data_IF_828788866982
#
_entry.id   IF_828788866982
#
_cell.length_a   1.000
_cell.length_b   1.000
_cell.length_c   1.000
_cell.angle_alpha   90.00
_cell.angle_beta   90.00
_cell.angle_gamma   90.00
#
_symmetry.space_group_name_H-M   'P 1'
#
loop_
_entity.id
_entity.type
_entity.pdbx_description
1 polymer ?
#
# COMPACT_ATOMS: atom_id res chain seq x y z
N UNK A 1 -33.45 50.34 1.06
CA UNK A 1 -32.07 51.05 0.77
C UNK A 1 -31.47 51.12 1.77
N UNK A 2 -30.15 50.32 1.18
CA UNK A 2 -28.79 50.81 1.04
C UNK A 2 -28.18 50.30 0.25
N UNK A 3 -27.14 51.25 -0.79
CA UNK A 3 -26.62 50.93 -1.75
C UNK A 3 -25.04 50.51 -1.36
N UNK A 4 -24.63 49.41 -1.62
CA UNK A 4 -23.29 49.17 -1.38
C UNK A 4 -22.95 48.41 -2.57
N UNK A 5 -22.26 49.71 -3.16
CA UNK A 5 -21.04 49.60 -4.24
C UNK A 5 -19.64 48.74 -4.25
N UNK A 6 -19.33 47.36 -4.40
CA UNK A 6 -18.22 47.28 -4.57
C UNK A 6 -17.61 46.87 -6.10
N UNK A 7 -17.00 47.45 -6.28
CA UNK A 7 -15.89 47.10 -7.88
C UNK A 7 -15.28 45.96 -7.06
N UNK A 8 -15.05 45.02 -8.05
CA UNK A 8 -14.16 43.97 -8.72
C UNK A 8 -14.30 42.89 -9.79
N UNK A 9 -14.28 43.11 -10.52
CA UNK A 9 -14.68 42.00 -12.05
C UNK A 9 -13.06 41.61 -11.86
N UNK A 10 -13.04 40.24 -11.58
CA UNK A 10 -11.65 39.47 -11.73
C UNK A 10 -12.22 38.11 -12.48
N UNK A 11 -12.52 38.60 -13.67
CA UNK A 11 -12.11 37.45 -14.37
C UNK A 11 -11.20 36.62 -14.49
N UNK A 12 -11.27 35.18 -14.36
CA UNK A 12 -9.98 34.31 -14.33
C UNK A 12 -10.08 33.90 -15.98
N UNK A 13 -9.72 34.44 -16.81
CA UNK A 13 -9.14 34.13 -17.92
C UNK A 13 -8.60 32.73 -17.91
N UNK A 14 -8.98 31.19 -18.04
CA UNK A 14 -8.00 30.19 -17.47
C UNK A 14 -7.35 30.11 -19.40
N UNK A 15 -6.33 30.98 -19.73
CA UNK A 15 -5.67 30.73 -21.30
C UNK A 15 -5.32 29.18 -21.49
N UNK A 16 -5.80 27.98 -21.64
CA UNK A 16 -5.44 27.18 -22.28
C UNK A 16 -4.34 27.52 -23.39
N UNK A 17 -3.35 27.08 -23.26
CA UNK A 17 -2.16 27.50 -24.40
C UNK A 17 -2.03 26.27 -24.70
N UNK A 18 -2.26 25.88 -25.67
CA UNK A 18 -1.92 25.12 -26.74
C UNK A 18 -0.51 24.32 -26.67
N UNK A 19 -0.48 23.29 -25.93
CA UNK A 19 0.65 22.05 -26.10
C UNK A 19 0.40 21.31 -27.39
N UNK A 20 0.44 21.56 -28.88
CA UNK A 20 0.47 21.11 -29.76
C UNK A 20 1.88 20.01 -29.78
N UNK A 21 1.28 18.81 -29.69
CA UNK A 21 2.47 17.82 -30.20
C UNK A 21 2.64 17.26 -31.35
N UNK A 22 3.96 18.17 -32.00
CA UNK A 22 4.07 17.52 -33.40
C UNK A 22 4.37 16.07 -33.50
N UNK A 23 3.32 15.45 -33.63
CA UNK A 23 4.01 13.97 -34.03
C UNK A 23 4.32 13.79 -35.30
N UNK A 24 5.85 13.98 -35.50
CA UNK A 24 6.29 13.59 -36.67
C UNK A 24 6.46 12.10 -37.14
N UNK A 25 5.78 11.69 -38.18
CA UNK A 25 5.72 10.56 -38.34
C UNK A 25 6.83 10.17 -40.19
N UNK A 26 7.57 9.60 -39.90
CA UNK A 26 8.76 9.47 -41.12
C UNK A 26 8.27 7.61 -41.12
N UNK A 27 7.88 7.23 -42.08
CA UNK A 27 8.06 5.99 -42.25
C UNK A 27 8.79 5.84 -43.64
N UNK A 28 9.94 4.90 -43.94
CA UNK A 28 10.50 4.32 -44.65
C UNK A 28 10.93 3.30 -44.82
N UNK A 29 10.37 2.05 -45.75
CA UNK A 29 11.28 0.78 -45.32
C UNK A 29 12.42 0.87 -46.62
N UNK A 30 13.56 -0.39 -46.25
CA UNK A 30 13.29 -1.50 -46.99
C UNK A 30 13.97 -2.83 -47.02
N UNK A 31 13.12 -4.07 -47.07
CA UNK A 31 14.01 -5.52 -46.61
C UNK A 31 15.33 -5.64 -46.91
N UNK A 32 15.50 -6.40 -45.56
CA UNK A 32 16.64 -7.67 -46.14
C UNK A 32 16.52 -8.92 -45.50
N UNK A 33 16.95 -10.57 -46.15
CA UNK A 33 16.46 -11.38 -46.28
C UNK A 33 17.00 -12.22 -44.85
N UNK A 34 16.85 -13.23 -44.12
CA UNK A 34 17.42 -14.34 -43.16
C UNK A 34 18.85 -14.15 -43.08
N UNK A 35 19.22 -14.90 -42.00
CA UNK A 35 19.23 -16.76 -42.06
C UNK A 35 18.59 -16.87 -40.71
N UNK A 36 17.60 -18.55 -40.84
CA UNK A 36 16.97 -19.35 -39.86
C UNK A 36 17.87 -19.50 -39.05
N UNK A 37 18.37 -19.03 -37.75
CA UNK A 37 19.12 -19.74 -36.62
C UNK A 37 18.33 -20.66 -36.14
N UNK A 38 18.36 -22.24 -36.48
CA UNK A 38 17.90 -22.86 -35.21
C UNK A 38 18.35 -22.90 -34.04
N UNK A 39 17.74 -22.09 -33.08
CA UNK A 39 17.88 -22.07 -31.56
C UNK A 39 17.52 -23.27 -31.55
N UNK A 40 18.56 -24.61 -31.27
CA UNK A 40 18.18 -25.81 -30.23
C UNK A 40 17.65 -25.19 -28.74
N UNK A 41 16.46 -25.10 -28.84
CA UNK A 41 16.08 -25.16 -27.31
C UNK A 41 15.78 -26.48 -26.50
N UNK A 42 16.77 -26.29 -25.52
CA UNK A 42 17.76 -27.31 -25.26
C UNK A 42 16.77 -27.20 -23.71
N UNK A 43 15.47 -27.57 -23.66
CA UNK A 43 14.70 -27.77 -22.41
C UNK A 43 15.41 -27.68 -21.30
N UNK A 44 15.96 -27.39 -20.36
CA UNK A 44 16.69 -27.13 -19.39
C UNK A 44 15.11 -27.26 -18.47
N UNK A 45 14.74 -28.62 -17.93
CA UNK A 45 13.67 -28.88 -17.33
C UNK A 45 14.54 -28.18 -15.59
N UNK A 46 14.57 -27.02 -15.45
CA UNK A 46 14.88 -26.22 -14.14
C UNK A 46 13.60 -26.69 -12.87
N UNK A 47 14.38 -27.56 -12.16
CA UNK A 47 13.23 -28.03 -11.11
C UNK A 47 12.81 -27.16 -10.42
N UNK A 48 11.09 -27.05 -10.93
CA UNK A 48 10.32 -25.48 -9.82
C UNK A 48 10.12 -26.15 -8.65
N UNK A 49 11.25 -25.37 -8.00
CA UNK A 49 11.14 -25.44 -6.36
C UNK A 49 9.70 -24.77 -6.48
N UNK A 50 8.89 -25.33 -5.84
CA UNK A 50 7.46 -25.32 -5.45
C UNK A 50 7.74 -23.96 -4.54
N UNK A 51 7.23 -23.31 -4.06
CA UNK A 51 8.09 -22.25 -3.31
C UNK A 51 7.21 -22.79 -1.63
N UNK A 52 7.57 -22.90 -0.14
CA UNK A 52 7.17 -23.47 0.52
C UNK A 52 5.77 -22.41 0.81
N UNK A 53 4.52 -23.36 0.40
CA UNK A 53 2.98 -23.00 1.07
C UNK A 53 2.93 -22.98 2.23
N UNK A 54 2.95 -21.28 2.58
CA UNK A 54 2.57 -21.16 3.69
C UNK A 54 1.37 -21.79 4.84
N UNK A 55 1.84 -22.57 5.61
CA UNK A 55 0.58 -22.89 6.42
C UNK A 55 -0.53 -21.98 7.07
N UNK A 56 -1.68 -22.36 7.66
CA UNK A 56 -2.88 -21.63 8.00
C UNK A 56 -2.56 -20.60 9.44
N UNK A 57 -1.85 -21.16 9.83
CA UNK A 57 -1.18 -20.27 11.06
C UNK A 57 -0.43 -19.30 10.59
N UNK A 58 0.69 -19.70 10.00
CA UNK A 58 1.57 -18.58 9.45
C UNK A 58 0.64 -17.37 8.34
N UNK A 59 -0.44 -17.94 7.86
CA UNK A 59 -1.36 -16.87 7.11
C UNK A 59 -1.81 -15.85 8.21
N UNK A 60 -2.46 -16.64 8.51
CA UNK A 60 -3.48 -16.13 9.92
C UNK A 60 -2.25 -14.85 10.81
N UNK A 61 -0.92 -14.75 11.30
CA UNK A 61 -0.29 -14.60 11.57
C UNK A 61 0.14 -13.06 10.68
N UNK A 62 0.33 -12.68 9.54
CA UNK A 62 0.73 -12.34 8.88
C UNK A 62 -0.68 -10.98 8.73
N UNK A 63 -1.96 -11.90 8.31
CA UNK A 63 -2.67 -10.55 7.97
C UNK A 63 -3.24 -10.04 9.66
N UNK A 64 -2.97 -10.58 10.80
CA UNK A 64 -3.20 -9.78 12.09
C UNK A 64 -1.97 -9.02 12.42
N UNK A 65 -1.12 -9.24 12.25
CA UNK A 65 0.69 -8.16 11.59
C UNK A 65 -0.02 -6.89 10.68
N UNK A 66 -0.03 -7.08 9.83
CA UNK A 66 -0.54 -6.22 8.68
C UNK A 66 -1.66 -5.69 9.32
N UNK A 67 -2.35 -6.06 9.89
CA UNK A 67 -3.77 -5.13 10.48
C UNK A 67 -2.91 -4.51 11.80
N UNK A 68 -2.39 -4.92 12.59
CA UNK A 68 -1.81 -4.16 13.37
C UNK A 68 -0.61 -2.95 13.52
N UNK A 69 -0.02 -3.27 12.31
CA UNK A 69 1.09 -2.29 11.91
C UNK A 69 0.06 -1.21 11.36
N UNK A 70 -1.06 -1.02 10.77
CA UNK A 70 -1.98 -0.25 9.70
C UNK A 70 -2.34 0.33 10.82
N UNK A 71 -3.20 0.01 11.50
CA UNK A 71 -3.94 0.49 12.78
C UNK A 71 -2.82 1.34 13.75
N UNK A 72 -1.78 1.47 14.30
CA UNK A 72 -0.76 2.20 14.61
C UNK A 72 -0.41 3.28 14.06
N UNK A 73 -0.04 2.84 12.51
CA UNK A 73 0.32 4.10 11.97
C UNK A 73 -1.23 4.55 11.54
N UNK A 74 -2.18 4.16 11.35
CA UNK A 74 -3.18 5.12 11.40
C UNK A 74 -3.21 5.81 13.01
N UNK A 75 -3.26 5.65 13.60
CA UNK A 75 -3.61 6.11 14.78
C UNK A 75 -2.56 7.21 14.88
N UNK A 76 -1.19 6.94 14.50
CA UNK A 76 0.51 8.08 14.16
C UNK A 76 -0.23 9.14 12.99
N UNK A 77 -0.58 8.79 12.30
CA UNK A 77 -1.07 10.26 11.05
C UNK A 77 -2.53 10.31 11.75
N UNK A 78 -3.07 9.89 12.33
CA UNK A 78 -4.26 10.90 12.33
C UNK A 78 -4.39 11.74 13.85
N UNK A 79 -3.84 11.16 14.89
CA UNK A 79 -3.85 11.98 16.39
C UNK A 79 -2.19 12.39 16.31
N UNK A 80 -1.40 12.31 15.86
CA UNK A 80 -0.48 12.46 16.50
C UNK A 80 0.71 13.54 15.10
N UNK A 81 0.19 13.29 13.50
CA UNK A 81 0.60 13.89 12.41
C UNK A 81 1.68 13.06 11.97
N UNK A 82 2.01 12.24 12.56
CA UNK A 82 3.50 10.94 11.54
C UNK A 82 3.17 10.79 10.66
N UNK A 83 2.85 10.90 9.72
CA UNK A 83 2.88 9.79 8.27
C UNK A 83 3.80 8.95 7.89
N UNK A 84 4.62 8.58 8.42
CA UNK A 84 5.85 8.11 8.15
C UNK A 84 5.59 6.63 7.94
N UNK A 85 4.63 5.86 8.27
CA UNK A 85 4.04 4.70 7.72
C UNK A 85 5.52 3.57 8.24
N UNK A 86 5.78 3.99 9.37
CA UNK A 86 7.11 3.35 9.88
C UNK A 86 6.49 1.80 10.82
N UNK A 87 5.44 1.51 10.70
CA UNK A 87 5.38 0.08 11.66
C UNK A 87 4.96 -0.73 10.47
N UNK A 88 4.60 -0.26 8.88
CA UNK A 88 4.03 -1.46 7.90
C UNK A 88 5.91 -1.22 7.29
N UNK A 89 6.53 -0.29 7.18
CA UNK A 89 7.95 -0.76 6.47
C UNK A 89 8.47 -1.41 7.40
N UNK A 90 8.74 -1.75 8.79
CA UNK A 90 9.21 -2.25 9.64
C UNK A 90 8.68 -3.78 9.50
N UNK A 91 7.64 -4.11 9.36
CA UNK A 91 7.07 -5.13 9.35
C UNK A 91 7.28 -6.29 8.10
N UNK A 92 7.31 -5.02 7.08
CA UNK A 92 7.53 -5.22 5.52
C UNK A 92 9.02 -5.58 5.43
N UNK A 93 10.05 -5.21 6.04
CA UNK A 93 11.46 -5.80 6.20
C UNK A 93 11.79 -7.29 6.52
N UNK A 94 11.14 -7.30 8.39
CA UNK A 94 11.32 -8.93 8.71
C UNK A 94 10.32 -10.29 7.72
N UNK A 95 9.31 -9.00 7.10
CA UNK A 95 8.13 -10.67 5.79
C UNK A 95 9.85 -10.28 4.98
N UNK A 96 9.84 -9.55 4.27
CA UNK A 96 10.98 -9.63 2.97
C UNK A 96 12.12 -10.61 3.50
N UNK A 97 12.51 -10.17 4.75
CA UNK A 97 13.48 -11.18 5.84
C UNK A 97 13.41 -12.49 5.52
N UNK A 98 12.30 -12.59 6.18
CA UNK A 98 11.75 -14.24 6.53
C UNK A 98 11.81 -15.16 5.66
N UNK A 99 10.43 -14.62 4.91
CA UNK A 99 9.53 -15.24 4.01
C UNK A 99 9.56 -15.52 2.35
N UNK A 100 10.49 -13.69 2.47
CA UNK A 100 10.37 -13.68 1.18
C UNK A 100 8.99 -13.00 0.34
N UNK A 101 8.31 -12.56 1.27
CA UNK A 101 6.83 -12.01 0.68
C UNK A 101 7.32 -10.87 1.12
N UNK A 102 6.33 -9.57 0.52
CA UNK A 102 5.99 -8.22 0.88
C UNK A 102 4.18 -8.12 1.70
N UNK A 103 4.40 -7.28 2.72
CA UNK A 103 3.32 -6.50 3.07
C UNK A 103 2.21 -6.49 2.15
N UNK A 104 2.45 -6.12 0.84
CA UNK A 104 1.33 -6.10 -0.46
C UNK A 104 1.24 -7.42 -0.85
N UNK A 105 1.96 -7.95 -1.09
CA UNK A 105 1.77 -9.54 -1.49
C UNK A 105 0.63 -10.40 -0.14
N UNK A 106 0.50 -9.77 0.77
CA UNK A 106 0.13 -10.51 2.03
C UNK A 106 -1.51 -9.81 1.96
N UNK A 107 -1.76 -8.37 1.40
CA UNK A 107 -3.00 -7.73 1.59
C UNK A 107 -3.48 -8.11 0.07
N UNK A 108 -2.97 -8.50 -1.48
CA UNK A 108 -3.30 -8.93 -2.24
C UNK A 108 -3.59 -10.33 -2.02
N UNK A 109 -3.26 -11.19 -1.28
CA UNK A 109 -3.04 -13.01 -2.27
C UNK A 109 -3.94 -12.96 -0.23
N UNK A 110 -4.21 -12.97 1.08
CA UNK A 110 -4.26 -13.22 2.22
C UNK A 110 -5.46 -12.75 2.89
N UNK A 111 -5.64 -11.20 2.58
CA UNK A 111 -6.68 -11.16 2.85
C UNK A 111 -7.87 -11.45 2.42
N UNK A 112 -9.66 -11.12 2.22
CA UNK A 112 -10.84 -11.56 1.89
C UNK A 112 -10.86 -10.77 0.44
N UNK A 113 -10.45 -8.97 0.56
CA UNK A 113 -10.61 -8.34 -0.41
C UNK A 113 -9.52 -9.11 -1.70
N UNK A 114 -8.49 -9.14 -1.63
CA UNK A 114 -7.63 -9.97 -2.73
C UNK A 114 -7.25 -8.58 -3.20
N UNK A 115 -7.32 -7.06 -2.88
CA UNK A 115 -7.15 -6.10 -3.18
C UNK A 115 -6.41 -5.61 -2.29
N UNK A 116 -5.23 -4.89 -2.08
CA UNK A 116 -4.32 -3.68 -1.45
C UNK A 116 -5.13 -2.50 -1.05
N UNK A 117 -5.75 -2.20 -2.29
CA UNK A 117 -6.51 -0.71 -2.45
C UNK A 117 -7.73 -1.28 -1.35
N UNK A 118 -8.58 -2.19 -1.54
CA UNK A 118 -9.40 -2.28 -0.71
C UNK A 118 -9.56 -2.71 0.50
N UNK A 119 -8.09 -3.81 1.17
CA UNK A 119 -7.56 -4.05 2.20
C UNK A 119 -7.35 -2.70 2.86
N UNK A 120 -7.22 -1.75 2.31
CA UNK A 120 -6.70 -0.46 2.88
C UNK A 120 -7.58 0.33 3.66
N UNK A 121 -8.76 0.57 2.26
CA UNK A 121 -10.17 1.32 2.37
C UNK A 121 -10.80 0.55 3.78
N UNK A 122 -10.67 -0.75 4.08
CA UNK A 122 -11.29 -1.39 5.36
C UNK A 122 -10.81 -0.94 6.30
N UNK A 123 -10.09 -1.22 6.16
CA UNK A 123 -8.74 -1.06 7.72
C UNK A 123 -8.56 0.44 8.13
N UNK A 124 -8.60 1.18 7.32
CA UNK A 124 -8.88 2.40 7.83
C UNK A 124 -9.98 2.84 8.01
N UNK A 125 -11.05 2.53 7.30
CA UNK A 125 -12.90 2.75 8.05
C UNK A 125 -13.20 2.18 9.44
N UNK A 126 -12.48 0.84 9.46
CA UNK A 126 -12.43 0.10 10.87
C UNK A 126 -11.97 0.58 11.86
N UNK A 127 -10.74 1.01 11.47
CA UNK A 127 -9.89 1.57 12.48
C UNK A 127 -10.50 3.15 12.70
N UNK A 128 -11.16 3.83 11.89
CA UNK A 128 -12.15 5.16 12.25
C UNK A 128 -13.28 5.33 13.05
N UNK A 129 -13.71 3.86 12.68
CA UNK A 129 -14.62 3.57 13.98
C UNK A 129 -14.27 3.22 15.22
N UNK A 130 -13.15 2.62 15.25
CA UNK A 130 -12.70 2.23 16.72
C UNK A 130 -12.33 3.78 17.25
N UNK A 131 -11.67 4.08 16.75
CA UNK A 131 -11.46 5.63 16.97
C UNK A 131 -12.59 6.79 17.23
N UNK A 132 -13.65 6.36 16.62
CA UNK A 132 -14.98 7.24 16.89
C UNK A 132 -15.38 6.73 18.44
N UNK A 133 -15.51 5.81 18.68
CA UNK A 133 -16.46 4.73 19.78
C UNK A 133 -15.31 5.02 21.07
N UNK A 134 -13.91 5.32 20.70
CA UNK A 134 -13.08 6.02 21.51
C UNK A 134 -13.36 7.41 21.72
N UNK A 135 -14.30 8.39 21.18
CA UNK A 135 -14.49 9.85 21.39
C UNK A 135 -13.48 10.87 20.67
N UNK A 136 -12.90 9.95 19.33
CA UNK A 136 -11.67 10.49 18.37
C UNK A 136 -10.58 10.57 19.08
N UNK A 137 -9.66 11.65 18.65
CA UNK A 137 -8.16 11.71 18.93
C UNK A 137 -7.90 11.82 20.74
N UNK A 138 -8.95 13.01 21.10
CA UNK A 138 -9.12 13.43 22.33
C UNK A 138 -8.91 12.14 23.25
N UNK A 139 -10.31 11.71 23.08
CA UNK A 139 -10.60 10.48 23.84
C UNK A 139 -9.79 9.07 23.67
N UNK A 140 -9.37 8.92 23.13
CA UNK A 140 -7.86 7.94 22.02
C UNK A 140 -7.21 8.34 23.34
N UNK A 141 -6.47 9.52 23.19
CA UNK A 141 -5.49 10.03 24.09
C UNK A 141 -5.37 9.33 25.56
N UNK A 142 -6.42 9.85 26.21
CA UNK A 142 -7.21 9.94 27.30
C UNK A 142 -7.84 8.31 27.73
N UNK A 143 -7.16 7.31 26.93
CA UNK A 143 -7.34 5.71 27.25
C UNK A 143 -6.72 5.44 27.00
N UNK A 144 -6.30 3.66 27.19
CA UNK A 144 -5.43 2.71 26.71
C UNK A 144 -5.15 2.46 25.54
N UNK A 145 -6.03 3.03 24.49
CA UNK A 145 -6.11 2.83 23.04
C UNK A 145 -4.60 2.81 22.64
N UNK A 146 -3.78 3.62 22.91
CA UNK A 146 -2.56 3.91 22.36
C UNK A 146 -1.59 2.71 22.54
N UNK A 147 -1.31 2.32 23.90
CA UNK A 147 -0.65 1.31 24.46
C UNK A 147 -1.26 -0.02 24.35
N UNK A 148 -1.82 -0.15 24.06
CA UNK A 148 -2.70 -1.20 23.19
C UNK A 148 -2.86 -1.61 21.81
N UNK A 149 -2.82 -0.06 21.21
CA UNK A 149 -2.22 -0.48 19.39
C UNK A 149 -0.60 -0.55 19.25
N UNK A 150 0.21 -0.17 20.39
CA UNK A 150 1.53 -0.57 20.53
C UNK A 150 2.07 -2.07 21.24
N UNK A 151 1.14 -2.77 21.78
CA UNK A 151 1.19 -3.74 22.32
C UNK A 151 0.88 -4.92 20.90
N UNK A 152 -0.04 -4.56 20.54
CA UNK A 152 -0.70 -5.67 19.11
C UNK A 152 0.15 -5.60 18.67
N UNK A 153 1.07 -4.65 18.37
CA UNK A 153 2.03 -4.34 17.03
C UNK A 153 3.65 -4.96 17.61
N UNK A 154 3.57 -4.76 18.46
CA UNK A 154 4.89 -5.68 18.76
C UNK A 154 5.00 -6.70 19.31
N UNK A 155 3.67 -7.23 20.02
CA UNK A 155 3.51 -9.01 20.00
C UNK A 155 3.13 -9.72 18.46
N UNK A 156 2.78 -8.61 17.40
CA UNK A 156 2.95 -9.49 16.10
C UNK A 156 3.99 -9.23 15.27
N UNK A 157 5.03 -8.21 15.67
CA UNK A 157 6.33 -8.15 14.81
C UNK A 157 6.73 -9.10 15.61
N UNK A 158 6.82 -9.35 16.97
CA UNK A 158 8.15 -10.36 17.61
C UNK A 158 8.08 -11.75 17.19
N UNK A 159 6.29 -11.78 17.00
CA UNK A 159 5.83 -13.56 15.97
C UNK A 159 6.55 -13.95 14.46
N UNK A 160 6.35 -12.93 14.35
CA UNK A 160 6.69 -12.46 12.65
C UNK A 160 8.00 -12.96 12.25
N UNK A 161 9.15 -12.00 13.55
CA UNK A 161 10.94 -12.40 14.02
C UNK A 161 11.09 -13.47 14.16
N UNK A 162 10.21 -14.38 14.97
CA UNK A 162 10.24 -15.64 15.21
C UNK A 162 10.38 -16.75 14.68
N UNK A 163 9.49 -16.67 13.95
CA UNK A 163 9.23 -17.93 12.29
C UNK A 163 10.78 -18.07 12.19
N UNK A 164 10.45 -19.38 11.35
CA UNK A 164 11.74 -20.01 11.07
C UNK A 164 12.74 -19.41 9.64
#
# INVERSE_FOLDING_TARGET
MNILKRSDDTTIEVENSDMRILFDSQSTAPRRMRPAVLILLASLALPSASAPTLDDETQELLVSAVTAAAELDLYNARCRGDQSGRQIDNLNKEMVGKLGITVLGVEDDLFPERSYRATQKRLERDFLAELRDAGGCPGAKDSDLPETLKARYYERLNAVRALP
#
